data_IF_832458341796
#
_entry.id   IF_832458341796
#
_cell.length_a   1.000
_cell.length_b   1.000
_cell.length_c   1.000
_cell.angle_alpha   90.00
_cell.angle_beta   90.00
_cell.angle_gamma   90.00
#
_symmetry.space_group_name_H-M   'P 1'
#
loop_
_entity.id
_entity.type
_entity.pdbx_description
1 polymer ?
#
# COMPACT_ATOMS: atom_id res chain seq x y z
N UNK A 1 6.74 12.31 -21.33
CA UNK A 1 6.05 13.03 -20.28
C UNK A 1 5.61 10.91 -19.66
N UNK A 2 5.23 10.92 -18.39
CA UNK A 2 5.58 9.38 -17.55
C UNK A 2 3.50 9.31 -17.74
N UNK A 3 2.84 8.16 -17.31
CA UNK A 3 1.62 7.57 -17.32
C UNK A 3 1.34 6.54 -16.70
N UNK A 4 0.40 7.35 -15.69
CA UNK A 4 0.39 5.96 -15.09
C UNK A 4 -1.15 5.69 -15.19
N UNK A 5 -1.40 4.34 -14.46
CA UNK A 5 -2.95 3.99 -14.08
C UNK A 5 -3.08 4.07 -12.37
N UNK A 6 -4.39 4.14 -12.46
CA UNK A 6 -4.61 4.37 -10.59
C UNK A 6 -5.93 3.64 -10.46
N UNK A 7 -5.56 2.77 -9.57
CA UNK A 7 -6.94 1.41 -9.08
C UNK A 7 -7.28 1.80 -7.62
N UNK A 8 -8.54 1.97 -7.75
CA UNK A 8 -9.29 2.10 -6.81
C UNK A 8 -9.99 0.27 -6.13
N UNK A 9 -10.34 -0.39 -6.99
CA UNK A 9 -11.16 -1.15 -7.57
C UNK A 9 -12.39 -1.62 -6.93
N UNK A 10 -13.00 -0.09 -7.40
CA UNK A 10 -14.73 0.41 -7.23
C UNK A 10 -15.18 -1.23 -8.15
N UNK A 11 -16.43 -1.95 -7.50
CA UNK A 11 -17.70 -2.81 -7.51
C UNK A 11 -18.78 -2.54 -7.38
N UNK A 12 -19.17 -1.90 -8.10
CA UNK A 12 -20.67 -1.69 -8.19
C UNK A 12 -21.60 -2.85 -8.03
N UNK A 13 -23.02 -2.62 -7.47
CA UNK A 13 -23.70 -3.45 -7.23
C UNK A 13 -24.37 -3.89 -7.98
N UNK A 14 -25.05 -5.04 -8.41
CA UNK A 14 -24.97 -5.95 -7.69
C UNK A 14 -23.94 -7.29 -7.47
N UNK A 15 -23.24 -7.56 -6.46
CA UNK A 15 -22.17 -8.75 -6.52
C UNK A 15 -22.89 -10.20 -6.59
N UNK A 16 -21.55 -11.09 -7.05
CA UNK A 16 -21.68 -12.70 -7.61
C UNK A 16 -20.91 -13.03 -6.63
N UNK A 17 -20.79 -14.14 -6.03
CA UNK A 17 -19.60 -15.02 -5.41
C UNK A 17 -18.42 -14.87 -6.64
N UNK A 18 -18.54 -14.71 -8.13
CA UNK A 18 -16.75 -13.91 -8.29
C UNK A 18 -16.50 -12.64 -9.16
N UNK A 19 -17.62 -11.70 -8.67
CA UNK A 19 -17.25 -10.51 -8.84
C UNK A 19 -15.94 -9.59 -8.30
N UNK A 20 -15.59 -9.90 -7.37
CA UNK A 20 -14.40 -9.78 -6.33
C UNK A 20 -13.21 -10.30 -7.07
N UNK A 21 -13.54 -12.02 -7.26
CA UNK A 21 -12.20 -12.16 -8.22
C UNK A 21 -12.10 -11.92 -9.69
N UNK A 22 -12.96 -11.66 -10.14
CA UNK A 22 -13.33 -11.06 -11.54
C UNK A 22 -12.33 -9.79 -11.76
N UNK A 23 -12.72 -9.05 -10.67
CA UNK A 23 -12.07 -7.46 -11.06
C UNK A 23 -10.47 -7.54 -10.64
N UNK A 24 -10.35 -8.38 -9.64
CA UNK A 24 -8.71 -8.47 -9.54
C UNK A 24 -8.23 -8.91 -10.53
N UNK A 25 -8.94 -10.33 -11.29
CA UNK A 25 -8.33 -11.01 -12.17
C UNK A 25 -8.31 -9.90 -13.59
N UNK A 26 -9.37 -9.16 -13.69
CA UNK A 26 -9.15 -7.98 -14.92
C UNK A 26 -8.36 -7.42 -14.90
N UNK A 27 -7.72 -6.68 -13.10
CA UNK A 27 -7.03 -5.44 -12.93
C UNK A 27 -5.90 -5.91 -13.23
N UNK A 28 -5.21 -7.10 -13.10
CA UNK A 28 -3.94 -7.83 -13.62
C UNK A 28 -3.55 -8.41 -14.75
N UNK A 29 -4.74 -8.46 -15.24
CA UNK A 29 -4.55 -8.16 -17.08
C UNK A 29 -4.36 -7.22 -18.21
N UNK A 30 -5.05 -5.90 -16.81
CA UNK A 30 -5.21 -4.19 -17.57
C UNK A 30 -3.64 -3.91 -17.36
N UNK A 31 -3.36 -4.16 -16.22
CA UNK A 31 -1.65 -4.17 -15.52
C UNK A 31 -0.74 -4.85 -16.93
N UNK A 32 -0.83 -5.87 -16.66
CA UNK A 32 0.13 -6.46 -18.23
C UNK A 32 0.40 -6.11 -19.16
N UNK A 33 -1.31 -5.96 -19.60
CA UNK A 33 -1.39 -5.00 -21.47
C UNK A 33 -0.59 -3.42 -20.97
N UNK A 34 -0.70 -2.95 -19.64
CA UNK A 34 -0.48 -1.66 -19.79
C UNK A 34 1.43 -1.60 -19.82
N UNK A 35 2.17 -2.46 -18.94
CA UNK A 35 3.65 -2.85 -19.12
C UNK A 35 3.74 -2.82 -20.23
N UNK A 36 3.45 -4.08 -21.52
CA UNK A 36 3.74 -3.90 -23.21
C UNK A 36 3.05 -2.79 -23.33
N UNK A 37 2.56 -1.79 -23.08
CA UNK A 37 2.22 -0.62 -24.02
C UNK A 37 3.18 0.85 -23.32
N UNK A 38 4.17 0.28 -22.36
CA UNK A 38 4.60 1.19 -22.23
C UNK A 38 4.63 2.08 -20.95
N UNK A 39 3.49 1.74 -20.65
CA UNK A 39 2.72 2.40 -19.32
C UNK A 39 3.86 2.50 -18.02
N UNK A 40 4.69 3.74 -17.17
CA UNK A 40 5.65 4.33 -16.34
C UNK A 40 5.49 3.57 -15.17
N UNK A 41 3.95 3.58 -14.61
CA UNK A 41 3.25 3.14 -13.14
C UNK A 41 2.22 2.78 -13.20
N UNK A 42 1.88 1.61 -12.31
CA UNK A 42 0.30 1.31 -11.94
C UNK A 42 0.37 1.33 -10.29
N UNK A 43 -0.75 2.39 -9.82
CA UNK A 43 -0.64 2.76 -8.44
C UNK A 43 -2.10 1.87 -7.90
N UNK A 44 -1.94 1.56 -6.38
CA UNK A 44 -2.66 0.86 -5.82
C UNK A 44 -3.09 1.10 -4.55
N UNK A 45 -4.43 1.08 -4.23
CA UNK A 45 -4.62 1.85 -3.18
C UNK A 45 -4.90 1.08 -1.62
N UNK A 46 -4.72 1.58 -0.79
CA UNK A 46 -5.14 0.90 0.72
C UNK A 46 -6.53 1.85 1.10
N UNK A 47 -7.48 1.00 1.18
CA UNK A 47 -8.42 0.89 1.90
C UNK A 47 -9.25 -0.14 2.31
N UNK A 48 -10.06 0.44 3.31
CA UNK A 48 -10.95 -0.93 4.51
C UNK A 48 -12.45 -0.05 4.76
N UNK A 49 -13.15 -1.08 4.56
CA UNK A 49 -14.72 -0.83 5.16
C UNK A 49 -15.51 0.15 3.86
N UNK A 50 -14.76 0.36 2.76
CA UNK A 50 -15.78 0.73 1.89
C UNK A 50 -16.49 0.57 0.97
N UNK A 51 -16.83 -1.05 1.15
CA UNK A 51 -18.02 -1.07 0.20
C UNK A 51 -17.81 -0.99 -1.59
N UNK A 52 -18.67 -0.65 -2.07
CA UNK A 52 -18.61 -0.40 -3.25
C UNK A 52 -17.41 0.53 -3.92
N UNK A 53 -16.70 1.11 -3.12
CA UNK A 53 -15.74 2.42 -3.22
C UNK A 53 -14.53 1.53 -3.97
N UNK A 54 -13.97 0.49 -2.45
CA UNK A 54 -13.05 0.34 -2.61
C UNK A 54 -12.68 -1.33 -2.42
N UNK A 55 -12.33 -2.26 -3.18
CA UNK A 55 -11.84 -3.44 -2.75
C UNK A 55 -10.29 -3.78 -2.68
N UNK A 56 -9.40 -2.94 -2.38
CA UNK A 56 -8.51 -2.93 -2.12
C UNK A 56 -7.61 -3.31 -0.95
N UNK A 57 -7.89 -3.88 -0.10
CA UNK A 57 -7.47 -4.13 1.80
C UNK A 57 -6.14 -4.67 2.03
N UNK A 58 -5.51 -5.02 0.65
CA UNK A 58 -3.83 -5.45 1.13
C UNK A 58 -3.35 -4.83 -0.47
N UNK A 59 -2.88 -3.83 -0.23
CA UNK A 59 -1.87 -3.52 -2.28
C UNK A 59 -1.20 -3.90 -2.15
N UNK A 60 -0.33 -4.47 -0.85
CA UNK A 60 0.94 -5.40 -1.48
C UNK A 60 1.21 -6.89 -1.73
N UNK A 61 -0.22 -7.33 -1.70
CA UNK A 61 -0.82 -8.89 -1.70
C UNK A 61 -1.03 -8.89 -3.43
N UNK A 62 -1.93 -7.47 -3.76
CA UNK A 62 -1.97 -7.65 -5.15
C UNK A 62 -0.78 -6.81 -5.81
N UNK A 63 -0.05 -6.07 -5.91
CA UNK A 63 1.16 -5.98 -6.27
C UNK A 63 2.35 -6.82 -6.51
N UNK A 64 2.54 -7.61 -5.51
CA UNK A 64 2.89 -9.07 -5.49
C UNK A 64 2.69 -9.39 -6.68
N UNK A 65 1.39 -9.89 -7.21
CA UNK A 65 0.64 -11.25 -7.91
C UNK A 65 0.99 -10.11 -9.23
N UNK A 66 0.75 -8.65 -9.54
CA UNK A 66 1.08 -7.58 -10.55
C UNK A 66 3.15 -8.09 -11.21
N UNK A 67 3.57 -7.99 -9.99
CA UNK A 67 5.10 -8.01 -10.35
C UNK A 67 5.47 -8.92 -10.84
N UNK A 68 4.74 -10.25 -10.70
CA UNK A 68 5.28 -11.48 -11.64
C UNK A 68 4.60 -11.91 -12.79
N UNK A 69 3.94 -10.95 -13.65
CA UNK A 69 3.16 -10.91 -14.64
C UNK A 69 3.57 -9.86 -15.09
N UNK A 70 4.54 -8.71 -14.81
CA UNK A 70 5.08 -7.35 -15.58
C UNK A 70 6.61 -7.50 -15.39
N UNK A 71 7.00 -6.59 -16.43
CA UNK A 71 8.50 -6.65 -16.48
C UNK A 71 9.17 -5.14 -16.39
N UNK A 72 8.51 -4.17 -16.56
CA UNK A 72 9.16 -3.00 -16.99
C UNK A 72 8.19 -1.79 -15.67
N UNK A 73 6.70 -1.96 -15.66
CA UNK A 73 5.78 -0.69 -15.09
C UNK A 73 6.35 -1.46 -13.63
N UNK A 74 6.63 0.50 -12.73
CA UNK A 74 6.80 0.11 -11.42
C UNK A 74 5.02 0.78 -10.39
N UNK A 75 5.74 -0.31 -9.73
CA UNK A 75 4.33 -0.92 -8.91
C UNK A 75 4.38 0.36 -7.60
N UNK A 76 3.59 1.22 -7.77
CA UNK A 76 3.14 1.75 -6.67
C UNK A 76 2.38 2.02 -5.47
N UNK A 77 2.35 2.27 -4.36
CA UNK A 77 1.47 2.29 -3.15
C UNK A 77 0.72 3.98 -3.31
N UNK A 78 -0.65 3.97 -3.83
CA UNK A 78 -0.94 5.19 -3.89
C UNK A 78 -2.81 5.27 -2.90
N UNK A 79 -2.41 5.36 -1.77
CA UNK A 79 -1.23 5.29 -0.49
C UNK A 79 -1.21 3.89 0.59
N UNK A 80 -0.20 3.81 0.65
CA UNK A 80 -0.18 2.89 2.48
C UNK A 80 -0.33 3.47 3.03
N UNK A 81 -1.06 2.88 4.01
CA UNK A 81 -1.56 3.66 5.83
C UNK A 81 -0.56 2.81 6.31
N UNK A 82 0.16 4.12 6.99
CA UNK A 82 1.20 4.17 8.17
C UNK A 82 1.27 4.16 9.43
N UNK A 83 0.35 4.70 9.53
CA UNK A 83 -0.46 5.20 11.51
C UNK A 83 -0.33 3.73 11.34
N UNK A 84 0.71 3.48 13.03
CA UNK A 84 0.74 2.16 13.54
C UNK A 84 -0.75 1.17 14.13
N UNK A 85 -1.82 1.59 13.69
CA UNK A 85 -3.03 1.16 13.92
C UNK A 85 -3.36 0.33 12.99
N UNK A 86 -3.03 1.39 11.78
CA UNK A 86 -3.74 0.43 10.50
C UNK A 86 -2.39 -0.79 10.58
N UNK A 87 -1.25 -0.55 10.52
CA UNK A 87 0.08 -0.81 9.51
C UNK A 87 1.46 -1.16 10.14
N UNK A 88 1.93 -1.38 11.37
CA UNK A 88 2.98 -1.83 12.10
C UNK A 88 4.20 -1.40 11.41
N UNK A 89 5.18 -0.57 11.66
CA UNK A 89 6.14 0.22 10.54
C UNK A 89 7.13 -0.75 10.35
N UNK A 90 7.45 -1.74 11.16
CA UNK A 90 8.49 -2.57 10.88
C UNK A 90 7.92 -3.68 9.71
N UNK A 91 6.45 -3.93 9.92
CA UNK A 91 5.66 -4.83 8.40
C UNK A 91 5.40 -4.40 7.51
N UNK A 92 5.64 -2.66 7.58
CA UNK A 92 5.63 -2.17 6.05
C UNK A 92 6.76 -1.90 5.69
N UNK A 93 7.95 -1.71 6.28
CA UNK A 93 9.38 -1.81 5.61
C UNK A 93 9.72 -2.90 5.26
N UNK A 94 9.21 -4.52 5.75
CA UNK A 94 9.20 -5.72 5.21
C UNK A 94 8.83 -5.63 4.18
N UNK A 95 7.46 -5.38 4.60
CA UNK A 95 6.95 -6.13 2.74
C UNK A 95 7.41 -5.13 1.30
N UNK A 96 7.49 -3.94 1.71
CA UNK A 96 7.87 -2.98 0.88
C UNK A 96 9.12 -3.27 0.25
N UNK A 97 10.47 -4.15 1.34
CA UNK A 97 11.79 -4.83 0.67
C UNK A 97 11.09 -5.84 0.09
N UNK A 98 10.37 -6.84 0.24
CA UNK A 98 10.18 -7.87 -0.31
C UNK A 98 9.43 -7.73 -1.34
N UNK A 99 8.67 -6.88 -1.88
CA UNK A 99 8.07 -6.22 -2.88
C UNK A 99 9.24 -5.79 -3.92
N UNK A 100 10.19 -4.85 -3.41
CA UNK A 100 10.86 -4.39 -4.20
C UNK A 100 12.14 -5.51 -5.19
N UNK A 101 12.26 -6.41 -3.86
CA UNK A 101 13.17 -7.79 -4.56
C UNK A 101 12.51 -8.31 -5.61
N UNK A 102 11.65 -8.87 -5.02
CA UNK A 102 10.53 -9.60 -6.11
C UNK A 102 10.22 -9.06 -7.47
N UNK A 103 9.79 -7.61 -7.65
CA UNK A 103 9.98 -7.18 -8.47
C UNK A 103 11.14 -6.43 -9.77
N UNK A 104 12.26 -6.54 -8.82
CA UNK A 104 13.32 -6.35 -9.29
C UNK A 104 13.77 -4.86 -9.36
N UNK A 105 13.04 -4.19 -8.31
CA UNK A 105 13.53 -2.45 -7.80
C UNK A 105 12.33 -1.41 -8.48
N UNK A 106 11.23 -2.25 -8.51
CA UNK A 106 10.37 -1.41 -9.38
C UNK A 106 9.17 -0.65 -8.33
N UNK A 107 8.87 -0.91 -6.65
CA UNK A 107 8.18 0.20 -6.12
C UNK A 107 8.56 1.56 -6.34
N UNK A 108 7.13 2.01 -6.24
CA UNK A 108 7.01 3.44 -5.40
C UNK A 108 6.04 3.65 -4.48
N UNK A 109 6.78 3.91 -3.51
CA UNK A 109 6.14 4.10 -2.05
C UNK A 109 5.67 5.39 -1.67
N UNK A 110 3.83 5.27 -1.99
CA UNK A 110 3.43 6.50 -1.38
C UNK A 110 2.92 6.31 -0.03
N UNK A 111 2.75 6.91 0.88
CA UNK A 111 2.09 6.79 2.13
C UNK A 111 0.61 7.92 2.63
N UNK A 112 0.04 7.72 3.22
CA UNK A 112 -0.89 8.87 3.82
C UNK A 112 -1.95 8.83 5.14
N UNK A 113 -2.30 9.63 5.50
CA UNK A 113 -3.16 9.58 6.92
C UNK A 113 -4.67 9.04 6.70
N UNK A 114 -5.00 8.52 6.12
CA UNK A 114 -6.43 8.42 5.63
C UNK A 114 -7.18 9.39 5.51
N UNK A 115 -8.66 9.60 5.18
CA UNK A 115 -9.50 11.10 5.21
C UNK A 115 -11.03 10.41 5.48
N UNK A 116 -10.91 9.02 5.42
CA UNK A 116 -12.35 8.28 5.94
C UNK A 116 -12.68 7.94 7.08
N UNK A 117 -13.31 8.32 8.11
CA UNK A 117 -13.90 8.05 9.59
C UNK A 117 -13.96 6.74 9.51
N UNK A 118 -14.67 5.94 8.29
CA UNK A 118 -15.14 4.51 8.90
C UNK A 118 -13.77 3.55 8.56
N UNK A 119 -12.51 4.28 8.18
CA UNK A 119 -11.40 3.60 8.31
C UNK A 119 -10.31 3.80 9.76
N UNK A 120 -11.10 5.33 9.81
CA UNK A 120 -10.06 5.86 11.08
C UNK A 120 -10.53 5.12 12.91
N UNK A 121 -11.73 5.02 12.56
CA UNK A 121 -12.79 4.66 13.57
C UNK A 121 -12.65 2.77 13.77
N UNK A 122 -12.71 2.71 12.59
CA UNK A 122 -12.60 0.70 12.41
C UNK A 122 -11.43 0.78 12.88
N UNK A 123 -10.15 1.13 12.80
CA UNK A 123 -8.54 0.77 13.32
C UNK A 123 -8.40 1.59 14.66
N UNK A 124 -9.58 2.54 15.20
CA UNK A 124 -8.91 3.09 16.64
C UNK A 124 -7.94 3.94 16.09
N UNK A 125 -7.95 4.76 15.00
CA UNK A 125 -7.27 6.31 14.80
C UNK A 125 -7.55 7.30 15.00
N UNK A 126 -7.49 7.72 16.71
CA UNK A 126 -8.52 9.42 16.79
C UNK A 126 -8.29 10.06 15.69
N UNK A 127 -9.32 10.87 14.92
CA UNK A 127 -9.19 11.90 13.80
C UNK A 127 -8.37 12.75 14.25
N UNK A 128 -8.55 13.62 14.77
CA UNK A 128 -7.71 14.95 15.79
C UNK A 128 -5.93 14.10 15.69
N UNK A 129 -5.79 13.25 15.76
CA UNK A 129 -4.24 12.54 15.79
C UNK A 129 -3.55 11.76 14.49
N UNK A 130 -4.45 11.66 13.34
CA UNK A 130 -4.28 10.69 12.05
C UNK A 130 -2.78 11.13 11.41
N UNK A 131 -2.59 12.63 11.56
CA UNK A 131 -1.64 13.13 10.71
C UNK A 131 -0.59 13.02 11.98
N UNK A 132 -0.33 13.28 12.90
CA UNK A 132 0.61 13.02 14.02
C UNK A 132 1.31 11.42 13.51
N UNK A 133 0.18 10.36 13.96
CA UNK A 133 0.50 9.07 13.89
C UNK A 133 0.99 8.56 12.41
N UNK A 134 0.50 9.05 11.60
CA UNK A 134 1.48 8.71 10.05
C UNK A 134 2.50 9.24 9.95
N UNK A 135 2.52 10.44 9.99
CA UNK A 135 4.41 10.72 10.43
C UNK A 135 5.39 10.22 11.35
N UNK A 136 4.85 9.83 12.54
CA UNK A 136 5.15 8.98 13.36
C UNK A 136 5.59 7.87 12.67
N UNK A 137 4.71 7.01 12.18
CA UNK A 137 4.90 5.56 11.40
C UNK A 137 5.31 5.41 10.34
N UNK A 138 5.11 6.76 9.50
CA UNK A 138 6.46 7.48 8.09
C UNK A 138 7.60 7.20 8.65
N UNK A 139 8.00 8.40 9.70
CA UNK A 139 9.64 8.10 9.94
C UNK A 139 9.89 7.27 10.38
N UNK A 140 9.62 5.68 11.35
CA UNK A 140 10.49 4.67 11.63
C UNK A 140 10.04 3.50 10.19
N UNK A 141 9.28 3.85 9.65
CA UNK A 141 9.10 2.76 8.03
C UNK A 141 10.59 3.24 7.69
N UNK A 142 10.88 4.62 7.13
CA UNK A 142 11.85 5.13 6.06
C UNK A 142 13.49 4.80 7.08
N UNK A 143 13.45 5.00 8.36
CA UNK A 143 14.52 4.44 9.44
C UNK A 143 14.88 3.15 9.15
N UNK A 144 13.63 2.05 9.31
CA UNK A 144 14.09 0.69 9.32
C UNK A 144 14.49 -0.10 7.73
N UNK A 145 14.42 1.09 6.99
CA UNK A 145 14.54 0.92 5.72
C UNK A 145 16.10 2.03 5.24
N UNK A 146 16.50 2.18 5.52
CA UNK A 146 17.57 3.18 5.47
C UNK A 146 19.04 3.25 6.67
N UNK A 147 18.72 2.47 7.75
CA UNK A 147 19.57 2.78 9.29
C UNK A 147 20.35 1.42 9.23
N UNK A 148 21.38 0.67 9.35
CA UNK A 148 22.02 -0.32 9.69
C UNK A 148 23.11 -0.50 10.73
N UNK A 149 22.99 -0.69 11.91
CA UNK A 149 21.79 -1.12 12.31
C UNK A 149 20.80 0.10 12.65
N UNK A 150 19.60 -0.23 12.60
CA UNK A 150 18.35 0.36 12.96
C UNK A 150 18.87 0.93 14.30
N UNK A 151 18.60 1.99 15.36
CA UNK A 151 19.36 2.74 16.53
C UNK A 151 18.21 2.58 17.08
N UNK A 152 16.89 2.14 17.00
CA UNK A 152 15.54 2.26 17.41
C UNK A 152 14.79 3.69 17.52
N UNK A 153 13.79 3.52 17.71
CA UNK A 153 12.41 4.69 18.09
C UNK A 153 11.55 4.45 19.62
N UNK A 154 11.70 5.58 19.97
CA UNK A 154 10.41 6.05 21.48
C UNK A 154 9.95 7.06 20.69
N UNK A 155 8.80 6.94 20.45
CA UNK A 155 7.21 7.53 19.73
C UNK A 155 6.36 7.64 20.66
N UNK A 156 5.15 8.14 20.34
CA UNK A 156 3.93 8.54 21.32
C UNK A 156 3.11 7.29 20.68
N UNK A 157 3.54 7.11 19.31
CA UNK A 157 2.61 6.02 18.75
C UNK A 157 3.11 4.71 18.68
N UNK A 158 4.35 4.95 18.23
CA UNK A 158 4.98 3.26 18.31
C UNK A 158 6.65 3.40 19.19
N UNK A 159 7.21 2.32 19.88
CA UNK A 159 8.14 2.04 20.42
C UNK A 159 8.84 0.53 19.49
N UNK A 160 10.46 1.04 19.58
CA UNK A 160 10.91 0.02 18.55
C UNK A 160 12.53 -0.08 19.23
N UNK A 161 12.46 -1.31 20.08
CA UNK A 161 14.01 -1.67 20.10
C UNK A 161 15.40 -1.18 18.82
N UNK A 162 16.47 -1.01 19.50
CA UNK A 162 17.44 -1.24 18.15
C UNK A 162 17.58 -2.86 17.96
N UNK A 163 17.63 -2.55 16.23
CA UNK A 163 17.73 -4.03 15.63
C UNK A 163 19.03 -4.05 14.82
N UNK A 164 19.74 -5.15 14.49
CA UNK A 164 20.59 -5.31 13.69
C UNK A 164 20.22 -5.71 11.52
#
# INVERSE_FOLDING_TARGET
MKFGIFYEHQLPRPWDKRSEKQLLDDALDEIELADRLGFDCVWEVEHHFLEEYSHSSAPEVFLAAASQRTKNIRLGHGICLTAPQFNHPARVAERIGMLDLLSGGRVEFGSGESSSEAELSGFGVPYERKRDAWLEGLEVVIRSMTEEPFSGYEGEFVSMPPRN
#
